data_IF_041154906887
#
_entry.id   IF_041154906887
#
_cell.length_a   1.000
_cell.length_b   1.000
_cell.length_c   1.000
_cell.angle_alpha   90.00
_cell.angle_beta   90.00
_cell.angle_gamma   90.00
#
_symmetry.space_group_name_H-M   'P 1'
#
loop_
_entity.id
_entity.type
_entity.pdbx_description
1 polymer ?
#
# COMPACT_ATOMS: atom_id res chain seq x y z
N UNK A 1 51.04 0.25 -42.30
CA UNK A 1 49.92 0.52 -42.44
C UNK A 1 49.01 1.49 -41.75
N UNK A 2 48.42 1.84 -41.86
CA UNK A 2 47.60 3.00 -41.16
C UNK A 2 46.23 3.20 -42.10
N UNK A 3 45.21 2.73 -41.35
CA UNK A 3 43.83 3.00 -41.96
C UNK A 3 42.94 3.61 -41.72
N UNK A 4 42.83 5.33 -42.30
CA UNK A 4 41.74 6.16 -41.60
C UNK A 4 40.53 5.73 -42.27
N UNK A 5 39.43 5.92 -41.76
CA UNK A 5 37.93 6.02 -42.53
C UNK A 5 36.98 6.78 -41.73
N UNK A 6 37.07 7.52 -42.37
CA UNK A 6 35.90 9.08 -42.33
C UNK A 6 34.49 8.91 -41.41
N UNK A 7 34.68 10.19 -41.05
CA UNK A 7 33.33 10.29 -40.15
C UNK A 7 32.14 10.51 -41.77
N UNK A 8 30.80 10.72 -41.09
CA UNK A 8 30.52 11.31 -42.04
C UNK A 8 29.55 12.03 -41.99
N UNK A 9 28.99 12.76 -42.73
CA UNK A 9 28.79 14.40 -43.22
C UNK A 9 27.63 14.60 -42.48
N UNK A 10 27.25 16.07 -41.79
CA UNK A 10 25.83 16.42 -41.58
C UNK A 10 24.67 15.93 -42.64
N UNK A 11 23.43 15.69 -42.09
CA UNK A 11 21.97 16.11 -42.57
C UNK A 11 21.50 17.32 -42.76
N UNK A 12 20.89 17.92 -44.14
CA UNK A 12 19.88 18.99 -44.26
C UNK A 12 18.57 18.90 -43.78
N UNK A 13 18.10 19.28 -42.99
CA UNK A 13 16.50 19.41 -43.14
C UNK A 13 16.21 20.41 -43.69
N UNK A 14 15.28 20.17 -44.40
CA UNK A 14 14.15 21.18 -45.13
C UNK A 14 13.55 22.13 -44.19
N UNK A 15 13.42 23.57 -43.93
CA UNK A 15 12.73 24.15 -43.52
C UNK A 15 11.32 23.98 -44.30
N UNK A 16 10.13 23.76 -43.45
CA UNK A 16 8.82 23.91 -43.99
C UNK A 16 7.98 25.00 -43.27
N UNK A 17 7.51 25.71 -43.93
CA UNK A 17 7.06 26.78 -43.94
C UNK A 17 5.47 26.66 -44.28
N UNK A 18 5.16 26.62 -43.25
CA UNK A 18 3.49 25.81 -42.86
C UNK A 18 2.22 27.05 -42.16
N UNK A 19 2.07 27.61 -42.90
CA UNK A 19 0.77 28.90 -42.53
C UNK A 19 -0.28 27.89 -42.42
N UNK A 20 -1.11 27.86 -41.85
CA UNK A 20 -2.72 27.77 -41.59
C UNK A 20 -2.78 26.37 -40.48
N UNK A 21 -2.41 26.56 -39.06
CA UNK A 21 -3.16 26.04 -38.15
C UNK A 21 -3.73 26.90 -37.42
N UNK A 22 -4.68 27.15 -37.46
CA UNK A 22 -5.44 28.04 -36.67
C UNK A 22 -6.88 27.75 -35.73
N UNK A 23 -7.57 26.95 -36.60
CA UNK A 23 -8.85 26.40 -36.46
C UNK A 23 -8.67 24.51 -35.42
N UNK A 24 -7.55 23.66 -35.43
CA UNK A 24 -7.40 22.89 -35.09
C UNK A 24 -7.31 22.72 -33.77
N UNK A 25 -6.45 23.60 -33.59
CA UNK A 25 -6.30 23.98 -32.11
C UNK A 25 -7.14 24.07 -31.24
N UNK A 26 -7.88 25.06 -31.18
CA UNK A 26 -9.39 25.74 -30.84
C UNK A 26 -9.93 24.11 -30.37
N UNK A 27 -10.69 23.68 -31.09
CA UNK A 27 -11.34 22.40 -31.40
C UNK A 27 -10.53 20.72 -30.63
N UNK A 28 -9.61 20.80 -30.38
CA UNK A 28 -8.66 19.76 -29.53
C UNK A 28 -8.59 20.16 -28.20
N UNK A 29 -8.36 21.32 -27.97
CA UNK A 29 -8.71 22.07 -26.47
C UNK A 29 -9.91 22.03 -25.86
N UNK A 30 -11.43 22.17 -26.64
CA UNK A 30 -12.57 21.82 -26.27
C UNK A 30 -12.91 20.41 -26.36
N UNK A 31 -12.23 19.30 -26.60
CA UNK A 31 -12.20 18.39 -26.56
C UNK A 31 -11.57 18.04 -25.56
N UNK A 32 -10.08 18.27 -24.98
CA UNK A 32 -9.83 18.08 -23.76
C UNK A 32 -10.21 18.46 -22.77
N UNK A 33 -11.33 19.71 -22.65
CA UNK A 33 -11.61 20.08 -22.04
C UNK A 33 -13.09 19.34 -20.90
N UNK A 34 -13.42 18.74 -22.08
CA UNK A 34 -15.14 18.00 -22.11
C UNK A 34 -14.86 16.77 -21.37
N UNK A 35 -13.49 16.29 -22.13
CA UNK A 35 -12.93 14.59 -21.22
C UNK A 35 -12.41 15.19 -19.54
N UNK A 36 -12.04 16.08 -19.61
CA UNK A 36 -11.71 16.72 -17.93
C UNK A 36 -12.78 16.55 -16.80
N UNK A 37 -13.87 16.83 -17.58
CA UNK A 37 -15.37 16.85 -16.56
C UNK A 37 -15.81 15.62 -16.48
N UNK A 38 -15.72 14.66 -17.57
CA UNK A 38 -16.21 12.87 -17.64
C UNK A 38 -15.30 11.89 -16.02
N UNK A 39 -14.38 12.55 -15.51
CA UNK A 39 -13.50 11.58 -15.05
C UNK A 39 -14.47 11.40 -13.29
N UNK A 40 -15.24 12.13 -13.34
CA UNK A 40 -15.65 11.63 -11.69
C UNK A 40 -16.00 9.99 -11.37
N UNK A 41 -14.73 9.45 -11.49
CA UNK A 41 -15.05 7.79 -11.10
C UNK A 41 -16.22 7.63 -9.76
N UNK A 42 -17.03 7.07 -9.89
CA UNK A 42 -18.03 6.87 -8.96
C UNK A 42 -17.31 5.89 -8.41
N UNK A 43 -16.80 6.31 -6.71
CA UNK A 43 -16.08 5.32 -6.22
C UNK A 43 -17.07 4.06 -6.34
N UNK A 44 -16.23 2.63 -6.21
CA UNK A 44 -17.64 1.85 -5.98
C UNK A 44 -17.73 1.50 -4.60
N UNK A 45 -18.74 1.83 -3.69
CA UNK A 45 -18.66 1.41 -2.61
C UNK A 45 -19.92 2.08 -1.72
N UNK A 46 -20.59 3.13 -2.12
CA UNK A 46 -21.84 3.40 -1.43
C UNK A 46 -23.29 3.12 -1.46
N UNK A 47 -23.33 1.83 -1.64
CA UNK A 47 -24.87 0.91 -1.25
C UNK A 47 -25.29 0.34 -0.13
N UNK A 48 -24.96 1.47 1.24
CA UNK A 48 -24.97 0.76 2.27
C UNK A 48 -25.43 1.84 3.72
N UNK A 49 -26.17 0.85 4.37
CA UNK A 49 -27.18 1.90 5.39
C UNK A 49 -26.49 3.14 5.66
N UNK A 50 -26.72 4.47 6.28
CA UNK A 50 -25.96 5.37 6.95
C UNK A 50 -25.61 4.73 8.10
N UNK A 51 -24.12 5.03 8.56
CA UNK A 51 -24.46 4.98 10.78
C UNK A 51 -24.29 5.90 11.22
N UNK A 52 -24.71 6.19 12.00
CA UNK A 52 -24.14 7.27 12.71
C UNK A 52 -23.52 6.35 14.12
N UNK A 53 -22.24 7.51 15.19
CA UNK A 53 -21.45 7.01 15.88
C UNK A 53 -22.10 5.80 16.91
N UNK A 54 -23.37 6.03 17.50
CA UNK A 54 -23.88 5.41 18.35
C UNK A 54 -24.36 3.93 17.75
N UNK A 55 -24.86 4.33 16.87
CA UNK A 55 -25.01 2.58 15.80
C UNK A 55 -23.93 1.91 15.53
N UNK A 56 -22.64 2.80 15.46
CA UNK A 56 -21.44 1.97 14.93
C UNK A 56 -20.73 1.31 16.43
N UNK A 57 -21.18 2.28 17.57
CA UNK A 57 -20.37 1.52 18.92
C UNK A 57 -21.25 0.34 19.06
N UNK A 58 -23.01 0.72 18.86
CA UNK A 58 -23.87 -0.55 19.05
C UNK A 58 -23.37 -1.58 18.41
N UNK A 59 -23.64 -1.62 16.97
CA UNK A 59 -23.20 -2.88 16.10
C UNK A 59 -21.73 -3.64 16.54
N UNK A 60 -20.56 -2.87 17.09
CA UNK A 60 -19.53 -3.16 17.54
C UNK A 60 -19.88 -3.99 18.80
N UNK A 61 -20.20 -3.86 19.16
CA UNK A 61 -20.74 -4.62 20.61
C UNK A 61 -21.40 -5.16 20.62
N UNK A 62 -22.26 -5.54 19.84
CA UNK A 62 -22.84 -6.75 19.77
C UNK A 62 -22.22 -7.67 18.36
N UNK A 63 -21.48 -7.47 18.43
CA UNK A 63 -20.18 -8.45 17.41
C UNK A 63 -20.76 -8.37 15.85
N UNK A 64 -22.02 -7.55 15.83
CA UNK A 64 -22.77 -7.78 14.17
C UNK A 64 -21.02 -6.55 13.42
N UNK A 65 -20.67 -7.76 12.78
CA UNK A 65 -18.96 -7.30 12.03
C UNK A 65 -19.91 -6.95 10.45
N UNK A 66 -20.65 -8.06 10.37
CA UNK A 66 -21.34 -8.04 8.99
C UNK A 66 -22.12 -6.31 8.65
N UNK A 67 -23.47 -5.98 9.33
CA UNK A 67 -24.17 -5.06 9.25
C UNK A 67 -22.86 -4.03 9.50
N UNK A 68 -21.84 -3.76 10.12
CA UNK A 68 -21.17 -2.68 10.27
C UNK A 68 -20.05 -2.51 8.77
N UNK A 69 -20.00 -3.85 8.37
CA UNK A 69 -18.81 -3.57 7.49
C UNK A 69 -19.55 -3.03 6.15
N UNK A 70 -21.03 -3.74 5.84
CA UNK A 70 -21.53 -3.35 5.12
C UNK A 70 -22.05 -1.37 4.76
N UNK A 71 -21.98 -0.74 6.13
CA UNK A 71 -22.37 0.30 6.16
C UNK A 71 -21.69 1.20 5.63
N UNK A 72 -22.49 2.66 5.98
CA UNK A 72 -21.29 3.86 5.77
C UNK A 72 -21.05 4.73 6.86
N UNK A 73 -20.67 5.14 7.15
CA UNK A 73 -19.65 5.91 8.48
C UNK A 73 -20.10 7.63 7.91
N UNK A 74 -21.66 7.95 8.81
CA UNK A 74 -22.34 9.50 8.97
C UNK A 74 -21.47 10.43 8.57
N UNK A 75 -20.14 10.03 9.90
CA UNK A 75 -19.59 11.56 10.06
C UNK A 75 -18.56 12.15 9.14
N UNK A 76 -18.22 13.45 8.87
CA UNK A 76 -17.50 14.01 8.39
C UNK A 76 -16.64 15.47 8.83
N UNK A 77 -16.76 15.57 10.22
CA UNK A 77 -16.35 16.24 11.33
C UNK A 77 -14.60 15.62 11.55
N UNK A 78 -13.63 16.48 11.50
CA UNK A 78 -12.18 15.85 12.03
C UNK A 78 -12.07 16.22 13.53
N UNK A 79 -13.09 14.51 13.96
CA UNK A 79 -12.74 14.20 15.58
C UNK A 79 -12.15 13.42 15.77
N UNK A 80 -12.19 12.51 16.97
CA UNK A 80 -11.53 11.54 17.49
C UNK A 80 -12.57 10.62 16.93
N UNK A 81 -13.91 11.01 17.50
CA UNK A 81 -14.77 9.85 17.76
C UNK A 81 -15.12 9.64 15.96
N UNK A 82 -15.31 10.74 14.91
CA UNK A 82 -15.38 10.06 13.74
C UNK A 82 -14.12 8.84 13.66
N UNK A 83 -13.16 9.85 13.27
CA UNK A 83 -11.94 8.58 13.26
C UNK A 83 -12.02 7.10 13.60
N UNK A 84 -12.01 6.83 14.99
CA UNK A 84 -12.70 6.07 15.87
C UNK A 84 -14.15 5.17 15.14
N UNK A 85 -15.23 5.98 14.74
CA UNK A 85 -16.10 5.07 13.88
C UNK A 85 -15.86 4.20 12.54
N UNK A 86 -14.59 5.44 12.10
CA UNK A 86 -13.89 4.84 10.77
C UNK A 86 -13.12 3.88 10.73
N UNK A 87 -12.13 3.49 11.87
CA UNK A 87 -11.86 2.64 12.50
C UNK A 87 -12.30 1.33 12.78
N UNK A 88 -13.08 1.40 13.39
CA UNK A 88 -14.11 0.46 13.70
C UNK A 88 -15.00 -0.62 12.50
N UNK A 89 -15.02 0.20 11.58
CA UNK A 89 -15.69 -0.31 9.88
C UNK A 89 -14.32 -0.95 9.48
N UNK A 90 -12.83 -0.42 9.77
CA UNK A 90 -11.93 -0.97 8.93
C UNK A 90 -11.53 -2.75 9.46
N UNK A 91 -11.64 -2.63 11.23
CA UNK A 91 -11.41 -3.68 12.26
C UNK A 91 -12.85 -5.11 11.34
N UNK A 92 -13.84 -4.22 11.22
CA UNK A 92 -14.94 -5.17 11.29
C UNK A 92 -14.75 -5.91 9.43
N UNK A 93 -14.65 -4.57 8.73
CA UNK A 93 -13.91 -5.10 7.42
C UNK A 93 -13.23 -6.00 6.91
N UNK A 94 -11.82 -5.68 8.08
CA UNK A 94 -10.47 -6.99 7.85
C UNK A 94 -10.89 -8.46 8.80
N UNK A 95 -11.41 -8.49 9.72
CA UNK A 95 -12.15 -9.30 10.70
C UNK A 95 -12.57 -10.10 9.36
N UNK A 96 -14.01 -9.35 8.78
CA UNK A 96 -14.63 -11.01 7.58
C UNK A 96 -13.44 -11.15 6.68
N UNK A 97 -12.69 -10.74 6.28
CA UNK A 97 -11.51 -11.05 5.34
C UNK A 97 -10.18 -12.10 5.77
N UNK A 98 -10.28 -12.00 6.86
CA UNK A 98 -9.32 -12.91 7.77
C UNK A 98 -9.84 -14.15 8.08
N UNK A 99 -11.27 -13.97 8.08
CA UNK A 99 -12.26 -15.44 8.08
C UNK A 99 -13.08 -16.27 7.28
N UNK A 100 -12.34 -15.22 5.81
CA UNK A 100 -12.42 -16.43 4.87
C UNK A 100 -11.15 -17.48 4.39
N UNK A 101 -11.60 -18.56 4.35
CA UNK A 101 -10.83 -19.89 4.38
C UNK A 101 -9.41 -18.86 3.16
N UNK A 102 -8.07 -19.24 3.11
CA UNK A 102 -7.02 -19.09 3.00
C UNK A 102 -6.81 -19.37 1.24
N UNK A 103 -7.75 -20.09 1.29
CA UNK A 103 -7.79 -20.29 -0.54
C UNK A 103 -8.76 -19.40 -1.18
N UNK A 104 -9.59 -19.17 -0.69
CA UNK A 104 -9.91 -17.45 -1.20
C UNK A 104 -9.15 -16.66 -1.52
N UNK A 105 -8.78 -16.50 -2.86
CA UNK A 105 -7.65 -15.84 -3.67
C UNK A 105 -8.30 -14.41 -3.88
N UNK A 106 -7.10 -13.58 -4.56
CA UNK A 106 -7.90 -12.32 -4.28
C UNK A 106 -8.70 -12.03 -6.06
N UNK A 107 -9.43 -13.27 -6.42
CA UNK A 107 -9.99 -13.32 -7.51
C UNK A 107 -11.42 -13.31 -6.63
N UNK A 108 -11.57 -13.64 -5.49
CA UNK A 108 -12.96 -13.89 -4.89
C UNK A 108 -13.61 -12.11 -4.72
N UNK A 109 -14.24 -11.89 -4.89
CA UNK A 109 -14.86 -10.80 -5.39
C UNK A 109 -15.19 -10.01 -4.16
N UNK A 110 -15.46 -11.08 -2.98
CA UNK A 110 -16.23 -10.67 -1.55
C UNK A 110 -14.85 -10.36 -0.64
N UNK A 111 -13.71 -11.16 -0.89
CA UNK A 111 -12.14 -11.06 -0.43
C UNK A 111 -11.50 -9.73 -0.61
N UNK A 112 -12.02 -9.30 -1.80
CA UNK A 112 -11.48 -8.08 -2.52
C UNK A 112 -11.79 -6.59 -2.09
N UNK A 113 -13.77 -6.63 -2.01
CA UNK A 113 -14.06 -6.00 -1.30
C UNK A 113 -14.23 -5.28 0.33
N UNK A 114 -13.98 -6.67 0.42
CA UNK A 114 -13.48 -6.75 2.35
C UNK A 114 -12.32 -5.62 2.69
N UNK A 115 -11.11 -6.22 1.77
CA UNK A 115 -9.69 -5.72 2.36
C UNK A 115 -10.37 -3.93 1.39
N UNK A 116 -10.68 -3.74 0.42
CA UNK A 116 -11.01 -2.46 0.08
C UNK A 116 -11.44 -1.70 0.38
N UNK A 117 -12.58 -2.30 1.59
CA UNK A 117 -13.41 -1.49 2.43
C UNK A 117 -12.44 -0.96 3.62
N UNK A 118 -11.75 -1.82 4.74
CA UNK A 118 -11.11 -1.91 5.42
C UNK A 118 -9.64 -1.26 5.35
N UNK A 119 -8.99 -0.63 3.51
CA UNK A 119 -8.36 -0.22 3.19
C UNK A 119 -8.55 1.66 3.35
N UNK A 120 -10.03 1.56 2.94
CA UNK A 120 -10.79 2.84 2.73
C UNK A 120 -10.65 3.67 4.35
N UNK A 121 -11.57 2.86 4.86
CA UNK A 121 -11.42 2.96 6.04
C UNK A 121 -10.52 3.39 7.05
N UNK A 122 -9.59 2.59 7.14
CA UNK A 122 -8.28 2.76 7.96
C UNK A 122 -8.20 4.63 7.44
N UNK A 123 -7.80 4.60 5.78
CA UNK A 123 -7.21 5.75 5.50
C UNK A 123 -8.39 7.11 6.09
N UNK A 124 -9.23 6.87 6.29
CA UNK A 124 -10.40 7.80 6.42
C UNK A 124 -10.26 7.78 7.83
N UNK A 125 -9.94 6.99 9.02
CA UNK A 125 -9.92 7.76 9.99
C UNK A 125 -8.59 7.55 10.55
N UNK A 126 -7.33 7.86 10.23
CA UNK A 126 -6.24 8.39 9.67
C UNK A 126 -6.45 9.94 9.29
N UNK A 127 -7.29 10.28 8.27
CA UNK A 127 -7.26 11.43 8.37
C UNK A 127 -8.44 12.48 8.63
N UNK A 128 -9.40 11.63 9.45
CA UNK A 128 -9.99 12.53 10.62
C UNK A 128 -9.95 12.73 12.03
N UNK A 129 -8.44 12.04 12.18
CA UNK A 129 -7.49 12.27 13.41
C UNK A 129 -6.94 13.18 13.42
N UNK A 130 -7.53 14.36 14.43
CA UNK A 130 -7.22 15.60 14.74
C UNK A 130 -5.99 15.58 14.80
N UNK A 131 -5.31 14.91 16.02
CA UNK A 131 -4.69 14.83 16.58
C UNK A 131 -3.04 13.92 16.04
N UNK A 132 -2.11 14.75 15.44
CA UNK A 132 -1.00 13.97 14.63
C UNK A 132 -0.13 13.00 15.98
N UNK A 133 -0.44 13.39 17.10
CA UNK A 133 0.25 12.51 18.04
C UNK A 133 -0.61 11.55 18.96
N UNK A 134 -1.93 11.83 18.49
CA UNK A 134 -2.99 10.93 19.26
C UNK A 134 -2.09 9.59 19.02
N UNK A 135 -2.62 8.47 20.71
CA UNK A 135 -2.11 6.78 20.92
C UNK A 135 -2.98 6.39 19.52
N UNK A 136 -3.83 6.42 19.15
CA UNK A 136 -5.03 6.48 18.26
C UNK A 136 -4.38 6.00 16.88
N UNK A 137 -3.73 6.67 16.42
CA UNK A 137 -2.97 7.13 15.14
C UNK A 137 -2.24 5.52 15.07
N UNK A 138 -1.42 5.39 16.01
CA UNK A 138 -0.32 4.20 15.67
C UNK A 138 -1.60 2.67 15.54
N UNK A 139 -2.75 2.67 16.44
CA UNK A 139 -3.93 1.50 16.37
C UNK A 139 -4.36 1.84 14.52
N UNK A 140 -4.57 2.80 14.39
CA UNK A 140 -5.13 2.74 12.68
C UNK A 140 -4.15 2.91 11.68
N UNK A 141 -2.58 2.96 11.94
CA UNK A 141 -1.73 2.55 10.79
C UNK A 141 -1.56 1.15 11.12
N UNK A 142 -1.34 0.50 12.63
CA UNK A 142 -1.68 -0.95 12.65
C UNK A 142 -2.56 -1.49 11.56
N UNK A 143 -4.00 -1.26 11.45
CA UNK A 143 -5.21 -1.74 10.96
C UNK A 143 -4.86 -1.74 9.89
N UNK A 144 -4.55 -0.22 8.86
CA UNK A 144 -4.06 0.06 7.61
C UNK A 144 -2.71 -0.96 7.20
N UNK A 145 -1.31 -1.33 8.00
CA UNK A 145 -0.87 -2.12 7.48
C UNK A 145 -0.85 -3.49 7.55
N UNK A 146 -2.01 -4.37 8.21
CA UNK A 146 -2.27 -5.41 8.36
C UNK A 146 -3.38 -5.71 7.44
N UNK A 147 -3.79 -4.80 6.83
CA UNK A 147 -5.26 -5.08 5.63
C UNK A 147 -4.33 -4.98 4.21
N UNK A 148 -2.83 -3.99 4.51
CA UNK A 148 -2.02 -4.40 2.92
C UNK A 148 -1.19 -5.51 3.01
N UNK A 149 -0.54 -5.88 4.37
CA UNK A 149 -0.32 -7.24 4.23
C UNK A 149 -1.22 -8.44 3.47
N UNK A 150 -2.16 -8.80 4.36
CA UNK A 150 -3.38 -9.37 4.08
C UNK A 150 -3.55 -9.58 2.61
N UNK A 151 -3.59 -8.20 2.16
CA UNK A 151 -3.78 -8.17 0.61
C UNK A 151 -2.68 -8.91 -0.46
N UNK A 152 -1.64 -8.24 0.26
CA UNK A 152 -0.16 -9.48 -0.16
C UNK A 152 -0.30 -10.52 -0.21
N UNK A 153 -0.84 -10.88 1.06
CA UNK A 153 -0.38 -12.89 1.52
C UNK A 153 -1.47 -13.31 0.84
N UNK A 154 -2.86 -12.69 0.14
CA UNK A 154 -3.78 -13.50 -0.62
C UNK A 154 -3.39 -13.34 -2.00
N UNK A 155 -2.34 -12.89 -2.66
CA UNK A 155 -1.96 -13.37 -3.60
C UNK A 155 -1.38 -14.64 -4.32
N UNK A 156 -1.69 -15.45 -4.72
CA UNK A 156 -1.83 -16.41 -5.03
C UNK A 156 -1.02 -17.12 -6.20
N UNK A 157 0.44 -17.81 -6.36
CA UNK A 157 1.10 -17.95 -7.47
C UNK A 157 2.11 -16.66 -7.99
N UNK A 158 3.17 -17.18 -8.19
CA UNK A 158 4.63 -16.19 -8.49
C UNK A 158 4.00 -15.73 -10.06
N UNK A 159 3.15 -16.18 -10.98
CA UNK A 159 2.70 -15.99 -11.83
C UNK A 159 2.23 -14.52 -12.23
N UNK A 160 2.23 -13.48 -11.11
CA UNK A 160 1.47 -12.17 -10.79
C UNK A 160 2.45 -11.10 -10.08
N UNK A 161 3.80 -11.38 -10.27
CA UNK A 161 4.91 -10.79 -10.00
C UNK A 161 5.00 -9.17 -10.08
N UNK A 162 4.06 -8.46 -10.96
CA UNK A 162 4.27 -7.55 -10.94
C UNK A 162 3.36 -6.72 -9.71
N UNK A 163 1.96 -7.52 -9.75
CA UNK A 163 0.63 -7.35 -8.58
C UNK A 163 1.37 -6.95 -7.86
N UNK A 164 2.26 -8.72 -7.14
CA UNK A 164 2.96 -8.54 -6.15
C UNK A 164 3.79 -7.31 -5.67
N UNK A 165 4.46 -6.81 -6.74
CA UNK A 165 5.30 -5.94 -6.48
C UNK A 165 4.82 -4.56 -6.62
N UNK A 166 3.44 -4.35 -6.82
CA UNK A 166 2.99 -3.13 -6.55
C UNK A 166 2.18 -3.10 -5.07
N UNK A 167 1.85 -4.64 -4.47
CA UNK A 167 1.25 -4.66 -3.01
C UNK A 167 2.47 -4.18 -2.38
N UNK A 168 3.54 -4.95 -2.69
CA UNK A 168 4.74 -4.61 -1.48
C UNK A 168 4.82 -2.74 -1.69
N UNK A 169 5.08 -2.43 -2.94
CA UNK A 169 5.03 -0.93 -2.94
C UNK A 169 4.32 0.01 -1.87
N UNK A 170 2.93 -0.63 -2.22
CA UNK A 170 2.02 0.25 -1.26
C UNK A 170 2.32 0.06 0.17
N UNK A 171 2.80 -1.38 0.68
CA UNK A 171 2.77 -1.74 2.18
C UNK A 171 4.10 -1.12 2.02
N UNK A 172 5.05 -0.69 1.66
CA UNK A 172 6.26 0.32 1.58
C UNK A 172 5.74 1.61 1.88
N UNK A 173 5.29 2.12 1.47
CA UNK A 173 4.82 3.37 1.38
C UNK A 173 3.72 3.64 2.56
N UNK A 174 2.73 2.97 3.19
CA UNK A 174 2.34 2.45 4.41
C UNK A 174 2.90 2.67 5.70
N UNK A 175 4.05 2.05 5.49
CA UNK A 175 5.11 1.42 6.59
C UNK A 175 5.98 2.99 6.54
N UNK A 176 6.33 3.76 5.45
CA UNK A 176 7.13 4.75 5.44
C UNK A 176 6.05 5.53 6.36
N UNK A 177 5.41 6.13 5.86
CA UNK A 177 4.11 7.41 6.25
C UNK A 177 4.16 6.30 8.29
N UNK A 178 3.76 5.55 8.36
CA UNK A 178 3.90 4.50 9.76
C UNK A 178 4.84 5.23 10.74
N UNK A 179 5.79 4.68 9.82
CA UNK A 179 7.60 5.29 10.86
C UNK A 179 7.28 7.17 10.98
N UNK A 180 6.76 7.77 10.22
CA UNK A 180 7.28 9.02 10.15
C UNK A 180 5.54 9.56 11.87
N UNK A 181 4.67 9.19 11.38
CA UNK A 181 3.88 9.31 12.39
C UNK A 181 3.70 8.85 13.78
N UNK A 182 4.16 7.39 13.78
CA UNK A 182 4.07 6.46 14.74
C UNK A 182 5.77 5.78 15.37
N UNK A 183 6.73 7.19 15.03
CA UNK A 183 7.93 6.70 15.06
C UNK A 183 8.38 6.12 16.47
N UNK A 184 8.15 5.53 17.61
CA UNK A 184 8.27 5.11 18.57
C UNK A 184 7.63 3.67 18.07
N UNK A 185 7.24 3.49 17.59
CA UNK A 185 6.19 2.09 17.29
C UNK A 185 6.97 1.18 16.53
N UNK A 186 7.24 -0.18 16.77
CA UNK A 186 7.75 -1.21 15.67
C UNK A 186 6.75 -1.61 14.59
N UNK A 187 5.82 -1.33 14.37
CA UNK A 187 5.09 -1.56 13.27
C UNK A 187 5.02 -1.36 11.79
N UNK A 188 5.70 0.07 12.10
CA UNK A 188 6.47 0.46 10.52
C UNK A 188 7.60 -0.33 10.05
N UNK A 189 8.44 -0.54 10.73
CA UNK A 189 9.41 -0.88 11.04
C UNK A 189 9.39 -2.49 10.50
N UNK A 190 8.55 -3.42 11.11
CA UNK A 190 8.01 -4.83 11.28
C UNK A 190 7.48 -4.69 9.04
N UNK A 191 6.22 -4.19 9.28
CA UNK A 191 5.88 -4.67 8.09
C UNK A 191 6.94 -3.48 7.09
N UNK A 192 7.34 -2.98 6.81
CA UNK A 192 8.28 -2.17 5.99
C UNK A 192 9.23 -3.60 5.96
N UNK A 193 9.97 -4.20 6.74
CA UNK A 193 11.13 -4.56 6.51
C UNK A 193 10.30 -6.60 5.88
N UNK A 194 9.04 -6.34 5.91
CA UNK A 194 8.47 -7.79 5.53
C UNK A 194 8.17 -7.49 4.16
N UNK A 195 7.90 -6.66 3.75
CA UNK A 195 7.41 -5.92 2.24
C UNK A 195 9.04 -5.47 1.16
N UNK A 196 9.98 -5.36 1.87
CA UNK A 196 11.49 -5.75 1.18
C UNK A 196 11.94 -7.05 0.78
N UNK A 197 11.20 -7.79 2.07
CA UNK A 197 11.91 -9.12 2.26
C UNK A 197 11.14 -10.52 0.68
N UNK A 198 9.49 -9.75 0.82
CA UNK A 198 8.79 -10.46 0.12
C UNK A 198 9.03 -9.76 -1.43
N UNK A 199 9.64 -8.53 -1.50
CA UNK A 199 9.96 -7.50 -3.05
C UNK A 199 11.15 -8.22 -3.16
N UNK A 200 12.27 -8.73 -2.06
CA UNK A 200 13.51 -9.13 -2.67
C UNK A 200 13.16 -10.96 -3.30
N UNK A 201 11.90 -11.76 -3.00
CA UNK A 201 11.44 -13.02 -3.50
C UNK A 201 11.33 -13.10 -5.06
N UNK A 202 10.93 -11.84 -5.48
CA UNK A 202 10.08 -11.49 -6.87
C UNK A 202 11.46 -11.16 -7.86
N UNK A 203 12.68 -10.96 -7.63
CA UNK A 203 14.44 -10.69 -8.34
C UNK A 203 14.48 -11.86 -8.48
N UNK A 204 15.07 -11.65 -9.23
CA UNK A 204 16.19 -12.99 -10.07
C UNK A 204 17.34 -12.96 -8.78
N UNK A 205 18.01 -13.73 -8.08
CA UNK A 205 19.15 -13.69 -7.83
C UNK A 205 20.79 -13.01 -8.04
N UNK A 206 21.34 -12.06 -6.90
CA UNK A 206 21.92 -11.27 -6.91
C UNK A 206 21.83 -9.48 -6.05
N UNK A 207 22.55 -8.83 -7.19
CA UNK A 207 22.77 -7.32 -6.46
C UNK A 207 21.23 -6.65 -5.94
N UNK A 208 20.29 -6.54 -6.68
CA UNK A 208 18.99 -6.06 -6.79
C UNK A 208 18.21 -6.60 -5.60
N UNK A 209 18.00 -7.95 -5.18
CA UNK A 209 17.88 -8.81 -4.43
C UNK A 209 18.15 -8.95 -3.04
N UNK A 210 19.85 -9.07 -2.94
CA UNK A 210 20.61 -8.55 -1.98
C UNK A 210 20.61 -7.08 -1.53
N UNK A 211 20.02 -5.94 -2.13
CA UNK A 211 20.22 -5.14 -1.42
C UNK A 211 18.92 -4.47 -0.57
N UNK A 212 17.67 -5.54 -1.45
CA UNK A 212 16.77 -5.28 -0.48
C UNK A 212 16.71 -6.11 0.63
N UNK A 213 17.13 -7.18 0.86
CA UNK A 213 16.85 -8.19 1.93
C UNK A 213 18.31 -7.42 3.33
N UNK A 214 18.80 -7.08 2.66
CA UNK A 214 20.08 -5.49 3.66
C UNK A 214 19.01 -4.60 3.71
N UNK A 215 18.18 -4.02 3.31
CA UNK A 215 17.05 -2.79 3.51
C UNK A 215 16.13 -3.27 4.53
N UNK A 216 15.43 -4.78 4.43
CA UNK A 216 14.68 -5.35 5.35
C UNK A 216 15.28 -5.80 6.87
N UNK A 217 16.67 -6.25 6.79
CA UNK A 217 17.44 -6.34 7.81
C UNK A 217 18.11 -5.09 8.59
N UNK A 218 18.25 -3.77 8.05
CA UNK A 218 18.23 -2.84 8.27
C UNK A 218 17.07 -2.49 9.21
N UNK A 219 16.20 -2.43 8.37
CA UNK A 219 15.12 -1.68 8.96
C UNK A 219 14.97 -2.40 10.33
N UNK A 220 14.70 -4.06 10.57
CA UNK A 220 14.53 -4.72 11.64
C UNK A 220 15.66 -4.24 13.07
N UNK A 221 17.14 -4.34 12.29
CA UNK A 221 18.06 -3.61 13.60
C UNK A 221 17.59 -1.76 14.11
N UNK A 222 16.86 -1.37 13.29
CA UNK A 222 16.38 0.04 13.60
C UNK A 222 15.17 0.01 14.54
N UNK A 223 14.53 -1.02 14.15
CA UNK A 223 13.23 -0.72 15.06
C UNK A 223 13.15 -0.84 16.29
N UNK A 224 12.01 -0.46 17.18
CA UNK A 224 11.98 0.15 18.47
C UNK A 224 11.89 -1.60 18.98
N UNK A 225 11.67 -1.79 20.34
CA UNK A 225 11.13 -3.37 20.92
C UNK A 225 9.89 -3.55 20.48
N UNK A 226 9.60 -4.76 19.72
CA UNK A 226 8.05 -4.91 19.20
C UNK A 226 7.16 -4.75 20.81
N UNK A 227 6.00 -5.06 20.70
CA UNK A 227 5.15 -5.40 21.45
C UNK A 227 4.96 -6.72 21.04
N UNK A 228 4.26 -8.03 22.36
CA UNK A 228 4.36 -9.33 22.07
C UNK A 228 3.62 -9.79 21.23
N UNK A 229 2.38 -8.75 20.36
CA UNK A 229 1.83 -8.83 19.75
C UNK A 229 2.66 -9.35 18.03
N UNK A 230 3.63 -8.26 17.87
CA UNK A 230 4.65 -8.57 16.83
C UNK A 230 5.60 -8.85 16.62
N UNK A 231 6.28 -9.63 18.22
CA UNK A 231 7.47 -10.10 18.38
C UNK A 231 7.80 -11.57 17.63
N UNK A 232 6.72 -12.19 16.98
CA UNK A 232 6.87 -13.32 16.39
C UNK A 232 6.96 -13.45 15.06
N UNK A 233 5.94 -12.20 14.46
CA UNK A 233 6.15 -11.58 13.03
C UNK A 233 7.72 -11.23 12.70
N UNK A 234 8.29 -9.83 13.78
CA UNK A 234 9.59 -10.14 13.46
C UNK A 234 10.33 -11.08 13.83
N UNK A 235 10.26 -11.84 14.63
CA UNK A 235 11.47 -13.21 14.57
C UNK A 235 11.07 -14.14 13.02
N UNK A 236 9.81 -14.34 12.68
CA UNK A 236 9.52 -15.11 11.39
C UNK A 236 10.15 -14.14 10.21
N UNK A 237 10.37 -13.33 9.95
CA UNK A 237 10.64 -11.73 9.34
C UNK A 237 12.52 -11.81 9.15
N UNK A 238 12.81 -12.19 10.81
CA UNK A 238 13.78 -12.23 10.46
C UNK A 238 15.01 -13.25 10.31
N UNK A 239 14.08 -14.33 10.89
CA UNK A 239 14.82 -16.11 10.22
C UNK A 239 14.73 -16.12 8.39
N UNK A 240 13.42 -15.07 7.89
CA UNK A 240 13.42 -15.26 6.38
C UNK A 240 14.36 -14.70 5.84
N UNK A 241 14.91 -13.51 6.41
CA UNK A 241 15.69 -12.56 5.69
C UNK A 241 16.83 -13.31 5.93
N UNK A 242 16.75 -13.56 7.10
CA UNK A 242 18.54 -14.52 7.51
C UNK A 242 19.11 -15.79 6.58
N UNK A 243 18.13 -16.65 6.23
CA UNK A 243 18.03 -17.49 5.27
C UNK A 243 18.33 -17.01 3.76
N UNK A 244 17.66 -15.77 3.37
CA UNK A 244 17.29 -15.29 1.79
C UNK A 244 18.99 -14.67 1.71
N UNK A 245 19.51 -13.87 2.64
CA UNK A 245 20.79 -13.11 2.87
C UNK A 245 22.01 -14.74 2.31
N UNK A 246 21.61 -15.86 2.86
CA UNK A 246 22.50 -17.04 2.41
C UNK A 246 22.37 -17.93 1.59
N UNK A 247 21.81 -17.73 1.17
CA UNK A 247 21.06 -18.79 0.12
C UNK A 247 21.86 -17.89 -1.41
N UNK A 248 21.46 -16.53 -1.11
CA UNK A 248 21.43 -15.54 -2.26
C UNK A 248 23.12 -15.63 -2.27
N UNK A 249 23.81 -16.14 -1.45
CA UNK A 249 25.57 -15.23 -1.23
C UNK A 249 25.54 -14.07 -1.43
N UNK A 250 24.71 -13.59 -0.26
CA UNK A 250 25.24 -11.42 -0.49
C UNK A 250 26.25 -11.62 0.23
N UNK A 251 27.33 -11.04 0.09
CA UNK A 251 28.57 -10.17 0.60
C UNK A 251 27.73 -9.70 2.15
N UNK A 252 28.82 -9.77 3.02
CA UNK A 252 28.71 -9.00 4.69
C UNK A 252 28.86 -7.71 3.75
N UNK A 253 28.61 -7.09 4.78
CA UNK A 253 29.01 -5.10 4.56
C UNK A 253 30.39 -4.91 5.58
N UNK A 254 31.72 -5.18 5.15
CA UNK A 254 32.76 -4.66 5.73
C UNK A 254 32.46 -3.56 6.07
N UNK A 255 32.34 -2.97 7.29
CA UNK A 255 32.33 -1.94 7.84
C UNK A 255 34.07 -1.00 7.94
N UNK A 256 34.48 -0.71 6.95
CA UNK A 256 35.83 0.13 7.37
C UNK A 256 36.00 1.66 8.26
#
# INVERSE_FOLDING_TARGET
>A
MIREDRLPLPVRWPLYTGQAARPVLVLVLMLLLTLALAGCATTPGQSGPLLGDEKVAALAAAGDWATLAAGRIACKAQTEDCAKAHATQGDACLRLAIELPQGADQQNQRLRRLLDCAEAAYRQALAYQPDPNAASRVSFHGGLLLTLSERRNRLDNLERGDRLGMENERLLLAAQAARREASGNALGFVYGASAHAYRALLKPTGRARCNDLRQAQAMLNRSPPPPRELSDERARISSLIARELRSNACPRVQRR
#
